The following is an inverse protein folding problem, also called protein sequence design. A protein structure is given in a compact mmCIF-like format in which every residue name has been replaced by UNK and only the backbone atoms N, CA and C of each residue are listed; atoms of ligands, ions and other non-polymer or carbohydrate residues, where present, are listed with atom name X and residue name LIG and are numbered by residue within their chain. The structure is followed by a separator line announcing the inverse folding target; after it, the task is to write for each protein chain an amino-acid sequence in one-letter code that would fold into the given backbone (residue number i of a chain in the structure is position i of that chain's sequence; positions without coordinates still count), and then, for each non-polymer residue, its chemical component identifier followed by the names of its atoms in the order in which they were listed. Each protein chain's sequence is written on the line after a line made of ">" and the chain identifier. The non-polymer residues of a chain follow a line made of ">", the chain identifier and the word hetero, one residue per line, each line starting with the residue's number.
data_IF_122386232506
#
_entry.id   IF_122386232506
#
_cell.length_a   1.000
_cell.length_b   1.000
_cell.length_c   1.000
_cell.angle_alpha   90.00
_cell.angle_beta   90.00
_cell.angle_gamma   90.00
#
_symmetry.space_group_name_H-M   'P 1'
#
loop_
_entity.id
_entity.type
_entity.pdbx_description
1 polymer ?
#
# COMPACT_ATOMS: atom_id res chain seq x y z
N UNK A 1 9.26 -3.04 9.07
CA UNK A 1 8.66 -2.68 7.37
C UNK A 1 7.39 -3.16 7.56
N UNK A 2 7.00 -2.32 6.78
CA UNK A 2 5.40 -3.10 6.67
C UNK A 2 5.34 -2.93 4.50
N UNK A 3 5.06 -3.86 4.49
CA UNK A 3 5.14 -4.18 2.67
C UNK A 3 3.66 -4.46 2.07
N UNK A 4 3.12 -3.14 1.24
CA UNK A 4 1.98 -3.89 0.71
C UNK A 4 2.32 -4.60 -0.51
N UNK A 5 1.86 -6.43 0.01
CA UNK A 5 2.35 -7.09 -0.82
C UNK A 5 1.37 -7.49 -2.24
N UNK A 6 0.42 -6.48 -2.32
CA UNK A 6 -0.40 -6.21 -3.37
C UNK A 6 0.42 -5.30 -5.06
N UNK A 7 1.10 -4.32 -4.04
CA UNK A 7 2.13 -3.44 -4.72
C UNK A 7 3.09 -3.67 -5.36
N UNK A 8 3.81 -4.59 -4.63
CA UNK A 8 4.80 -5.20 -4.88
C UNK A 8 4.69 -6.87 -5.86
N UNK A 9 3.48 -7.34 -5.51
CA UNK A 9 4.07 -8.45 -6.43
C UNK A 9 3.27 -7.98 -7.91
N UNK A 10 2.69 -7.27 -7.64
CA UNK A 10 2.26 -6.48 -9.06
C UNK A 10 3.10 -5.76 -9.82
N UNK A 11 4.09 -5.04 -8.99
CA UNK A 11 5.62 -4.48 -9.74
C UNK A 11 5.98 -5.59 -10.66
N UNK A 12 6.64 -6.77 -9.57
CA UNK A 12 7.20 -7.88 -9.85
C UNK A 12 6.48 -8.63 -11.54
N UNK A 13 5.26 -8.56 -11.24
CA UNK A 13 4.67 -9.31 -12.19
C UNK A 13 5.54 -8.47 -13.23
N UNK A 14 4.95 -7.13 -13.26
CA UNK A 14 5.16 -6.37 -14.80
C UNK A 14 6.69 -5.94 -14.97
N UNK A 15 7.19 -6.11 -14.01
CA UNK A 15 8.83 -6.14 -14.28
C UNK A 15 9.38 -7.00 -14.83
N UNK A 16 9.26 -8.32 -14.40
CA UNK A 16 10.19 -9.75 -14.33
C UNK A 16 9.28 -10.15 -15.99
N UNK A 17 9.90 -10.64 -16.80
CA UNK A 17 9.49 -11.21 -18.50
C UNK A 17 8.78 -12.38 -17.84
N UNK A 18 7.19 -12.66 -17.86
CA UNK A 18 6.34 -13.89 -17.91
C UNK A 18 6.95 -15.34 -18.47
N UNK A 19 8.00 -15.06 -19.20
CA UNK A 19 8.18 -16.53 -19.73
C UNK A 19 9.40 -17.16 -18.99
N UNK A 20 9.91 -16.39 -17.81
CA UNK A 20 10.25 -17.17 -16.62
C UNK A 20 8.99 -17.98 -15.69
N UNK A 21 10.01 -19.06 -16.29
CA UNK A 21 8.61 -20.57 -15.48
C UNK A 21 9.05 -21.49 -14.78
N UNK A 22 8.49 -22.61 -14.11
CA UNK A 22 9.10 -23.43 -13.42
C UNK A 22 9.29 -24.22 -14.32
N UNK A 23 9.96 -25.49 -13.73
CA UNK A 23 9.80 -26.78 -14.91
C UNK A 23 8.66 -27.38 -15.53
N UNK A 24 7.57 -27.25 -14.60
CA UNK A 24 6.38 -27.35 -15.29
C UNK A 24 5.41 -26.73 -16.22
N UNK A 25 6.11 -25.74 -16.31
CA UNK A 25 5.42 -24.42 -17.35
C UNK A 25 4.71 -23.38 -16.67
N UNK A 26 5.01 -23.41 -15.13
CA UNK A 26 3.75 -22.43 -14.59
C UNK A 26 4.74 -20.85 -14.49
N UNK A 27 3.57 -19.79 -14.80
CA UNK A 27 4.56 -18.60 -14.63
C UNK A 27 4.86 -18.81 -13.04
N UNK A 28 6.59 -17.80 -13.00
CA UNK A 28 6.82 -17.79 -11.35
C UNK A 28 7.62 -16.08 -11.37
N UNK A 29 7.24 -15.48 -12.43
CA UNK A 29 8.10 -14.12 -11.86
C UNK A 29 7.82 -13.05 -11.28
N UNK A 30 6.25 -12.90 -10.85
CA UNK A 30 5.92 -12.31 -9.71
C UNK A 30 7.03 -12.70 -8.30
N UNK A 31 6.61 -14.15 -8.36
CA UNK A 31 7.42 -15.02 -7.11
C UNK A 31 9.01 -14.35 -7.11
N UNK A 32 9.38 -14.60 -7.94
CA UNK A 32 11.30 -14.45 -8.28
C UNK A 32 11.28 -12.99 -7.95
N UNK A 33 10.39 -12.10 -8.99
CA UNK A 33 10.54 -10.52 -8.57
C UNK A 33 10.54 -9.70 -7.42
N UNK A 34 9.29 -10.62 -6.55
CA UNK A 34 9.30 -10.44 -5.25
C UNK A 34 10.20 -10.47 -3.93
N UNK A 35 10.78 -11.71 -4.33
CA UNK A 35 12.15 -12.13 -3.46
C UNK A 35 12.59 -11.38 -3.58
N UNK A 36 13.54 -10.58 -5.14
CA UNK A 36 14.41 -10.25 -5.35
C UNK A 36 14.20 -8.90 -4.88
N UNK A 37 13.64 -8.32 -4.70
CA UNK A 37 12.82 -7.34 -4.14
C UNK A 37 13.13 -6.88 -3.02
N UNK A 38 12.62 -7.89 -2.19
CA UNK A 38 12.41 -7.99 -0.66
C UNK A 38 13.78 -8.51 -0.27
N UNK A 39 14.68 -9.35 -0.73
CA UNK A 39 16.01 -9.56 -0.31
C UNK A 39 17.21 -8.07 -0.56
N UNK A 40 16.89 -7.48 -1.84
CA UNK A 40 17.19 -5.74 -1.91
C UNK A 40 16.71 -4.90 -0.39
N UNK A 41 15.63 -4.86 -0.01
CA UNK A 41 14.68 -3.93 1.13
C UNK A 41 15.66 -4.63 2.69
N UNK A 42 15.61 -5.71 2.74
CA UNK A 42 16.23 -6.24 3.44
C UNK A 42 17.89 -5.91 3.99
N UNK A 43 18.75 -5.96 2.62
CA UNK A 43 20.21 -5.79 2.52
C UNK A 43 20.38 -4.18 2.52
N UNK A 44 19.39 -3.08 1.92
CA UNK A 44 19.43 -1.89 2.10
C UNK A 44 19.41 -0.95 3.28
N UNK A 45 18.06 -1.77 3.66
CA UNK A 45 17.17 -1.33 4.98
C UNK A 45 17.44 -1.84 6.23
N UNK A 46 17.87 -3.10 6.74
CA UNK A 46 18.28 -4.12 7.74
C UNK A 46 17.07 -3.90 8.57
N UNK A 47 15.59 -4.27 8.13
CA UNK A 47 15.15 -4.21 9.05
C UNK A 47 14.59 -5.63 9.81
N UNK A 48 14.45 -5.34 11.40
CA UNK A 48 14.36 -6.29 12.49
C UNK A 48 12.66 -6.99 12.50
N UNK A 49 11.96 -6.78 11.55
CA UNK A 49 10.66 -6.74 11.98
C UNK A 49 10.05 -6.71 10.02
N UNK A 50 8.99 -7.68 9.61
CA UNK A 50 8.71 -7.74 8.82
C UNK A 50 7.79 -8.18 8.64
N UNK A 51 6.56 -7.60 8.23
CA UNK A 51 5.14 -7.78 7.64
C UNK A 51 4.91 -7.68 6.06
N UNK A 52 4.39 -8.79 5.38
CA UNK A 52 3.37 -8.83 4.20
C UNK A 52 2.07 -8.47 4.59
N UNK A 53 1.65 -7.48 4.04
CA UNK A 53 0.40 -7.02 4.44
C UNK A 53 -0.31 -7.05 3.45
N UNK A 54 -1.74 -7.78 3.46
CA UNK A 54 -2.17 -8.71 2.55
C UNK A 54 -3.62 -8.28 2.32
N UNK A 55 -4.65 -7.82 0.98
CA UNK A 55 -5.67 -7.55 0.64
C UNK A 55 -6.62 -9.15 0.48
N UNK A 56 -7.38 -9.26 1.54
CA UNK A 56 -8.22 -10.20 2.23
C UNK A 56 -9.59 -9.53 1.23
N UNK A 57 -9.70 -8.24 1.54
CA UNK A 57 -10.31 -7.99 0.59
C UNK A 57 -10.47 -6.80 -0.28
N UNK A 58 -10.04 -6.63 -1.36
CA UNK A 58 -9.51 -5.95 -2.36
C UNK A 58 -10.73 -4.54 -2.30
N UNK A 59 -11.60 -4.80 -2.52
CA UNK A 59 -13.31 -3.99 -2.47
C UNK A 59 -14.26 -3.88 -1.25
N UNK A 60 -13.80 -3.41 -0.31
CA UNK A 60 -14.51 -3.80 0.75
C UNK A 60 -15.74 -3.31 0.59
N UNK A 61 -17.06 -3.59 1.44
CA UNK A 61 -18.22 -3.21 1.52
C UNK A 61 -18.54 -2.24 1.66
N UNK A 62 -17.82 -1.63 3.19
CA UNK A 62 -18.31 -0.88 3.24
C UNK A 62 -17.71 0.87 2.67
N UNK A 63 -16.61 0.75 2.18
CA UNK A 63 -16.40 1.49 1.02
C UNK A 63 -17.15 1.96 -0.07
N UNK A 64 -17.64 0.59 -0.49
CA UNK A 64 -18.50 0.92 -1.70
C UNK A 64 -19.94 1.06 -1.38
N UNK A 65 -20.27 0.71 0.14
CA UNK A 65 -21.25 1.58 0.48
C UNK A 65 -21.70 3.12 0.88
N UNK A 66 -20.57 3.94 0.63
CA UNK A 66 -20.24 5.19 1.04
C UNK A 66 -19.50 5.53 -0.57
N UNK A 67 -18.72 5.22 -1.57
CA UNK A 67 -19.24 5.66 -2.95
C UNK A 67 -18.90 4.12 -3.89
N UNK A 68 -19.87 4.19 -4.47
CA UNK A 68 -20.38 3.05 -4.92
C UNK A 68 -19.27 3.14 -6.56
N UNK A 69 -18.60 4.26 -7.03
CA UNK A 69 -17.86 4.12 -7.73
C UNK A 69 -16.22 3.78 -7.34
N UNK A 70 -16.09 3.08 -6.38
CA UNK A 70 -15.10 3.12 -5.53
C UNK A 70 -14.23 1.38 -6.14
N UNK A 71 -13.34 1.36 -6.61
CA UNK A 71 -12.67 0.13 -7.72
C UNK A 71 -13.61 -0.40 -8.57
N UNK A 72 -14.93 -0.08 -9.04
CA UNK A 72 -15.81 -0.42 -9.72
C UNK A 72 -15.09 -0.98 -11.01
N UNK A 73 -14.15 -0.29 -11.77
CA UNK A 73 -13.96 -0.51 -13.28
C UNK A 73 -12.61 -1.65 -13.06
N UNK A 74 -12.12 -2.12 -12.08
CA UNK A 74 -11.28 -3.33 -11.32
C UNK A 74 -12.27 -4.81 -11.53
N UNK A 75 -13.60 -4.50 -11.30
CA UNK A 75 -14.62 -5.89 -11.24
C UNK A 75 -14.51 -6.48 -12.65
N UNK A 76 -14.21 -7.48 -12.36
CA UNK A 76 -14.07 -8.69 -13.90
C UNK A 76 -15.64 -9.06 -14.00
N UNK A 77 -15.77 -9.11 -15.38
CA UNK A 77 -17.27 -9.58 -15.32
C UNK A 77 -17.85 -10.58 -14.91
N UNK A 78 -17.18 -11.69 -14.15
CA UNK A 78 -17.60 -12.65 -13.33
C UNK A 78 -17.77 -12.22 -11.96
N UNK A 79 -17.47 -11.50 -11.76
CA UNK A 79 -16.82 -10.76 -9.88
C UNK A 79 -16.05 -10.82 -9.78
N UNK A 80 -15.77 -10.80 -8.69
CA UNK A 80 -13.91 -10.60 -7.96
C UNK A 80 -13.10 -9.21 -8.77
N UNK A 81 -11.76 -9.21 -8.80
CA UNK A 81 -10.83 -8.10 -8.89
C UNK A 81 -10.37 -9.08 -10.44
N UNK A 82 -10.52 -8.04 -11.52
CA UNK A 82 -9.89 -8.25 -12.74
C UNK A 82 -8.13 -8.15 -12.15
N UNK A 83 -7.63 -9.24 -12.39
CA UNK A 83 -5.91 -9.55 -11.98
C UNK A 83 -5.67 -10.19 -13.47
N UNK A 84 -4.27 -10.22 -14.08
CA UNK A 84 -3.63 -11.45 -15.41
C UNK A 84 -3.82 -12.96 -14.52
N UNK A 85 -4.07 -13.62 -15.10
CA UNK A 85 -4.63 -14.73 -15.44
C UNK A 85 -3.12 -15.59 -14.83
N UNK A 86 -1.98 -15.14 -15.04
CA UNK A 86 -0.66 -15.41 -14.72
C UNK A 86 0.05 -15.28 -13.29
N UNK A 87 -0.86 -14.06 -13.24
CA UNK A 87 -0.60 -13.93 -11.83
C UNK A 87 -1.33 -14.18 -10.30
N UNK A 88 -2.49 -14.84 -10.60
CA UNK A 88 -3.48 -15.07 -9.85
C UNK A 88 -2.87 -16.41 -8.88
N UNK A 89 -2.11 -17.59 -10.13
CA UNK A 89 -1.60 -18.70 -9.20
C UNK A 89 -0.65 -18.40 -8.53
N UNK A 90 -0.07 -17.45 -8.24
CA UNK A 90 1.93 -16.99 -8.29
C UNK A 90 1.33 -16.57 -6.57
N UNK A 91 0.25 -15.98 -5.89
CA UNK A 91 0.06 -15.46 -4.46
C UNK A 91 0.36 -16.65 -3.86
N UNK A 92 -0.35 -17.34 -3.86
CA UNK A 92 -0.46 -18.77 -2.52
C UNK A 92 0.97 -19.17 -3.09
N UNK A 93 1.68 -19.45 -4.08
CA UNK A 93 3.42 -19.96 -4.13
C UNK A 93 4.11 -18.89 -3.38
N UNK A 94 3.76 -17.83 -3.86
CA UNK A 94 4.88 -16.54 -2.48
C UNK A 94 4.46 -16.71 -1.59
N UNK A 95 3.06 -16.86 -1.23
CA UNK A 95 3.09 -16.80 0.00
C UNK A 95 3.70 -18.10 0.92
N UNK A 96 3.71 -19.23 0.70
CA UNK A 96 3.80 -20.66 0.78
C UNK A 96 5.46 -20.61 1.28
N UNK A 97 6.50 -19.67 -0.38
CA UNK A 97 7.67 -19.31 0.31
C UNK A 97 8.23 -18.41 1.40
N UNK A 98 7.18 -17.62 1.39
CA UNK A 98 7.64 -16.57 2.51
C UNK A 98 7.29 -17.33 3.98
N UNK A 99 6.16 -18.16 4.18
CA UNK A 99 5.91 -18.93 5.13
C UNK A 99 6.93 -19.93 5.67
N UNK A 100 7.62 -20.34 4.62
CA UNK A 100 9.04 -21.56 4.73
C UNK A 100 10.09 -20.39 5.02
N UNK A 101 10.36 -19.29 5.06
CA UNK A 101 11.31 -18.84 5.61
C UNK A 101 11.18 -17.93 6.95
N UNK A 102 9.71 -18.26 7.12
CA UNK A 102 9.23 -17.52 8.82
C UNK A 102 8.61 -16.19 8.56
N UNK A 103 8.31 -15.33 7.34
CA UNK A 103 8.03 -14.02 7.34
C UNK A 103 6.73 -13.74 7.28
N UNK A 104 6.51 -12.82 8.11
CA UNK A 104 5.09 -12.72 8.64
C UNK A 104 4.28 -12.49 7.53
N UNK A 105 3.11 -12.62 6.83
CA UNK A 105 1.98 -12.55 6.34
C UNK A 105 0.44 -12.48 7.06
N UNK A 106 0.20 -11.24 7.14
CA UNK A 106 -0.62 -10.55 7.90
C UNK A 106 -1.94 -9.77 7.39
N UNK A 107 -2.94 -10.06 7.40
CA UNK A 107 -4.26 -9.55 6.66
C UNK A 107 -5.27 -9.33 7.84
N UNK A 108 -6.70 -8.76 7.10
CA UNK A 108 -8.12 -8.84 8.37
C UNK A 108 -9.11 -9.05 7.01
N UNK A 109 -10.05 -9.70 7.41
CA UNK A 109 -11.15 -10.38 6.82
C UNK A 109 -12.26 -8.79 6.66
N UNK A 110 -12.83 -8.23 5.11
CA UNK A 110 -13.03 -7.24 4.69
C UNK A 110 -12.47 -5.91 4.67
N UNK A 111 -10.84 -5.95 5.20
CA UNK A 111 -10.13 -5.16 4.61
C UNK A 111 -9.15 -5.06 3.92
N UNK A 112 -8.40 -3.59 3.11
CA UNK A 112 -7.76 -4.20 2.31
C UNK A 112 -6.26 -4.10 3.21
N UNK A 113 -4.84 -4.13 2.10
CA UNK A 113 -3.55 -3.92 2.76
C UNK A 113 -3.17 -2.11 3.45
N UNK A 114 -3.69 -1.47 2.63
CA UNK A 114 -3.84 -0.26 3.81
C UNK A 114 -4.88 -0.12 4.95
N UNK A 115 -5.30 -0.40 5.39
CA UNK A 115 -6.04 -0.99 6.78
C UNK A 115 -5.19 -1.68 7.24
N UNK A 116 -4.71 -3.13 7.13
CA UNK A 116 -3.76 -3.90 7.71
C UNK A 116 -2.42 -2.83 8.01
N UNK A 117 -1.81 -2.12 7.29
CA UNK A 117 -0.52 -1.68 7.01
C UNK A 117 -0.87 0.17 8.26
N UNK A 118 -1.91 0.65 7.94
CA UNK A 118 -2.23 2.17 8.89
C UNK A 118 -2.44 1.47 10.39
N UNK A 119 -3.01 0.17 11.10
CA UNK A 119 -3.76 -0.29 12.02
C UNK A 119 -2.23 -0.73 12.56
N UNK A 120 -1.10 -1.53 11.60
CA UNK A 120 0.19 -1.74 12.19
C UNK A 120 1.12 -1.01 12.40
N UNK A 121 1.14 0.47 11.79
CA UNK A 121 2.02 1.30 11.93
C UNK A 121 1.12 2.08 13.02
N UNK A 122 -0.32 2.01 13.61
CA UNK A 122 -0.37 2.86 15.01
C UNK A 122 -0.50 2.17 16.21
N UNK A 123 -0.01 0.83 16.33
CA UNK A 123 -0.19 -0.25 16.90
C UNK A 123 1.34 0.17 17.51
N UNK A 124 2.63 -0.04 16.41
CA UNK A 124 4.29 0.06 16.72
C UNK A 124 4.46 1.57 17.37
N UNK A 125 5.01 1.61 18.19
CA UNK A 125 5.66 2.15 18.86
C UNK A 125 7.30 2.48 19.06
N UNK A 126 7.89 1.94 17.44
CA UNK A 126 9.12 1.91 17.24
C UNK A 126 9.15 2.62 16.06
N UNK A 127 9.99 3.04 15.23
CA UNK A 127 10.25 3.39 13.72
C UNK A 127 9.85 2.41 12.89
N UNK A 128 8.74 3.07 11.53
CA UNK A 128 7.85 2.12 10.56
C UNK A 128 8.69 2.31 9.60
N UNK A 129 8.76 1.55 8.39
CA UNK A 129 9.25 1.79 7.05
C UNK A 129 8.00 1.20 6.76
N UNK A 130 7.21 1.95 5.55
CA UNK A 130 6.22 1.43 4.82
C UNK A 130 6.30 1.22 3.33
N UNK A 131 6.59 0.15 2.52
CA UNK A 131 6.77 0.02 1.36
C UNK A 131 5.59 -0.40 0.39
N UNK A 132 5.15 1.11 -0.43
CA UNK A 132 4.21 0.93 -1.32
C UNK A 132 4.55 1.33 -2.96
N UNK A 133 3.27 1.31 -3.56
CA UNK A 133 3.57 2.14 -4.47
C UNK A 133 2.24 2.29 -4.88
N UNK A 134 1.69 2.81 -3.61
CA UNK A 134 0.07 3.56 -3.56
C UNK A 134 0.59 5.10 -2.63
N UNK A 135 0.03 6.13 -2.93
CA UNK A 135 0.25 7.22 -2.68
C UNK A 135 -0.52 7.71 -1.53
N UNK A 136 -1.79 6.99 -1.50
CA UNK A 136 -2.73 7.14 -0.43
C UNK A 136 -2.44 6.91 1.23
N UNK A 137 -1.30 5.86 1.08
CA UNK A 137 -0.48 5.75 2.07
C UNK A 137 0.50 6.49 2.96
N UNK A 138 0.65 7.90 1.70
CA UNK A 138 1.45 9.14 2.10
C UNK A 138 0.17 9.56 3.57
N UNK A 139 -1.15 9.26 3.36
CA UNK A 139 -1.82 9.77 4.38
C UNK A 139 -1.31 9.48 6.36
N UNK A 140 -0.32 8.31 6.25
CA UNK A 140 0.14 8.02 7.44
C UNK A 140 1.19 8.37 7.55
N UNK A 141 2.01 8.99 7.02
CA UNK A 141 3.31 9.51 7.31
C UNK A 141 3.45 10.47 8.41
N UNK A 142 4.86 9.91 8.88
CA UNK A 142 4.54 11.26 10.11
C UNK A 142 6.44 10.78 10.50
N UNK A 143 6.29 11.54 12.10
CA UNK A 143 7.70 11.52 12.66
C UNK A 143 8.48 10.42 12.49
N UNK A 144 7.27 9.11 13.10
CA UNK A 144 7.94 7.91 13.15
C UNK A 144 7.52 7.08 11.98
N UNK A 145 6.82 7.16 10.81
CA UNK A 145 6.09 6.56 9.88
C UNK A 145 7.01 7.18 8.65
N UNK A 146 7.99 6.02 7.98
CA UNK A 146 8.54 6.89 6.72
C UNK A 146 8.01 5.90 5.46
N UNK A 147 6.60 6.60 4.44
CA UNK A 147 6.33 5.60 3.34
C UNK A 147 7.28 5.60 3.02
N UNK A 148 8.16 4.64 2.21
CA UNK A 148 8.84 4.39 0.94
C UNK A 148 8.30 4.08 -0.47
N UNK A 149 8.07 4.67 -1.04
CA UNK A 149 7.30 5.05 -2.01
C UNK A 149 8.18 4.68 -3.35
N UNK A 150 7.47 3.26 -3.57
CA UNK A 150 8.25 3.13 -4.83
C UNK A 150 7.96 3.29 -6.44
N UNK A 151 7.09 4.52 -6.56
CA UNK A 151 6.58 4.87 -7.62
C UNK A 151 7.90 4.92 -9.15
N UNK A 152 9.43 4.99 -8.39
CA UNK A 152 10.22 4.79 -9.97
C UNK A 152 10.67 3.39 -9.03
N UNK A 153 10.57 2.40 -9.15
CA UNK A 153 11.28 1.18 -8.58
C UNK A 153 11.98 1.27 -7.11
N UNK A 154 12.36 -0.25 -6.60
CA UNK A 154 12.71 -0.56 -5.65
C UNK A 154 13.96 0.25 -5.85
N UNK A 155 14.86 0.04 -6.51
CA UNK A 155 15.84 1.03 -6.37
C UNK A 155 16.22 2.33 -6.53
N UNK A 156 15.21 3.05 -6.85
CA UNK A 156 14.89 4.43 -6.46
C UNK A 156 13.95 4.59 -5.73
N UNK A 157 13.42 4.11 -4.18
CA UNK A 157 12.95 4.68 -3.41
C UNK A 157 12.40 6.04 -3.34
N UNK A 158 11.58 6.76 -2.87
CA UNK A 158 11.15 7.97 -2.40
C UNK A 158 11.02 7.87 -1.58
N UNK A 159 11.87 8.02 0.08
CA UNK A 159 12.01 8.37 1.44
C UNK A 159 10.52 9.64 1.54
N UNK A 160 9.24 9.06 2.59
CA UNK A 160 8.55 10.43 2.58
C UNK A 160 7.58 10.28 3.66
N UNK A 161 8.16 10.64 4.77
CA UNK A 161 7.80 11.26 5.65
C UNK A 161 7.17 12.55 5.87
N UNK A 162 6.62 13.04 7.33
CA UNK A 162 5.83 13.93 6.97
C UNK A 162 5.93 15.85 6.44
N UNK A 163 7.53 15.65 6.99
CA UNK A 163 8.16 17.00 5.80
C UNK A 163 8.19 16.98 4.40
N UNK A 164 8.53 15.59 3.78
CA UNK A 164 8.30 15.22 2.31
C UNK A 164 7.55 15.65 1.83
N UNK A 165 6.15 14.99 2.58
CA UNK A 165 5.17 15.31 1.87
C UNK A 165 4.16 16.83 1.82
N UNK A 166 4.33 17.34 3.09
CA UNK A 166 4.56 18.70 2.97
C UNK A 166 5.48 19.72 2.00
N UNK A 167 6.41 19.45 2.00
CA UNK A 167 7.39 20.15 1.17
C UNK A 167 6.93 19.81 -0.61
N UNK A 168 6.56 18.25 -1.01
CA UNK A 168 6.03 17.88 -2.24
C UNK A 168 4.40 18.29 -2.24
N UNK A 169 3.73 18.49 -1.90
CA UNK A 169 2.13 18.44 -2.00
C UNK A 169 1.78 19.93 -1.69
N UNK A 170 2.66 20.38 -0.97
CA UNK A 170 2.17 21.63 -0.17
C UNK A 170 1.25 21.13 1.26
N UNK A 171 1.24 20.22 1.56
CA UNK A 171 -0.12 19.72 2.63
C UNK A 171 0.30 19.36 4.13
N UNK A 172 -0.28 18.94 4.94
CA UNK A 172 0.10 17.98 6.26
C UNK A 172 0.01 16.39 5.58
N UNK A 173 0.62 15.86 5.65
CA UNK A 173 0.72 14.49 5.33
C UNK A 173 -0.62 13.71 6.14
N UNK A 174 -1.05 14.44 7.21
CA UNK A 174 -2.52 13.58 7.57
C UNK A 174 -3.77 13.91 6.82
N UNK A 175 -3.55 15.02 6.56
CA UNK A 175 -4.83 15.54 5.30
C UNK A 175 -4.62 15.01 3.59
N UNK A 176 -3.58 13.88 3.48
CA UNK A 176 -3.04 13.42 2.29
C UNK A 176 -5.41 12.84 1.53
N UNK A 177 -5.15 12.07 2.16
CA UNK A 177 -6.96 11.57 2.11
C UNK A 177 -8.19 12.60 1.63
N UNK A 178 -7.38 13.50 2.59
CA UNK A 178 -8.83 15.04 1.91
C UNK A 178 -8.43 15.48 1.00
N UNK A 179 -7.46 15.69 0.85
CA UNK A 179 -6.50 16.07 -0.75
C UNK A 179 -6.85 14.91 -1.87
N UNK A 180 -6.77 14.09 -2.12
CA UNK A 180 -7.14 12.69 -2.68
C UNK A 180 -8.86 13.21 -3.21
N UNK A 181 -9.26 12.88 -1.76
CA UNK A 181 -11.08 13.02 -2.02
C UNK A 181 -11.62 14.36 -2.81
N UNK A 182 -10.88 15.71 -2.34
CA UNK A 182 -10.90 16.99 -3.19
C UNK A 182 -10.91 16.44 -4.82
N UNK A 183 -9.32 16.28 -4.64
CA UNK A 183 -8.92 15.62 -6.25
C UNK A 183 -9.44 15.27 -7.29
N UNK A 184 -10.36 14.09 -6.50
CA UNK A 184 -10.52 12.90 -7.14
C UNK A 184 -8.94 11.82 -7.30
N UNK A 185 -9.33 10.77 -6.95
CA UNK A 185 -8.07 9.28 -8.01
C UNK A 185 -8.90 8.56 -8.83
N UNK A 186 -8.74 8.83 -10.04
CA UNK A 186 -9.22 7.40 -11.13
C UNK A 186 -8.69 6.06 -11.14
N UNK A 187 -7.96 5.73 -10.01
CA UNK A 187 -7.35 4.54 -9.80
C UNK A 187 -7.88 3.78 -8.73
N UNK A 188 -8.47 4.46 -8.03
CA UNK A 188 -9.73 3.84 -6.84
C UNK A 188 -10.93 4.74 -7.42
N UNK A 189 -10.97 4.98 -8.55
CA UNK A 189 -12.18 5.47 -8.80
C UNK A 189 -13.46 6.43 -7.82
N UNK A 190 -12.70 7.24 -7.45
CA UNK A 190 -12.84 8.35 -6.81
C UNK A 190 -13.11 9.64 -7.56
N UNK A 191 -14.23 9.93 -8.09
CA UNK A 191 -14.83 11.43 -9.10
C UNK A 191 -14.17 12.67 -8.30
N UNK A 192 -13.31 12.92 -7.27
CA UNK A 192 -13.37 14.03 -6.97
C UNK A 192 -14.69 15.11 -7.12
N UNK A 193 -14.31 16.47 -6.22
CA UNK A 193 -14.88 17.80 -6.70
C UNK A 193 -15.10 18.61 -8.28
N UNK A 194 -15.89 18.22 -9.03
CA UNK A 194 -15.85 19.07 -10.24
C UNK A 194 -15.09 20.31 -10.46
N UNK A 195 -13.95 20.21 -11.07
CA UNK A 195 -13.58 21.77 -11.40
C UNK A 195 -12.62 22.08 -9.98
N UNK A 196 -12.67 20.86 -9.06
CA UNK A 196 -11.10 21.09 -8.19
C UNK A 196 -10.07 20.55 -9.02
N UNK A 197 -9.16 20.63 -9.36
CA UNK A 197 -7.71 19.70 -8.87
C UNK A 197 -6.54 20.17 -8.34
N UNK A 198 -5.77 19.70 -8.43
CA UNK A 198 -4.91 19.17 -7.44
C UNK A 198 -4.00 20.90 -6.61
N UNK A 199 -4.07 22.08 -7.35
CA UNK A 199 -3.50 23.21 -7.11
C UNK A 199 -4.85 23.78 -6.35
N UNK A 200 -5.84 23.78 -6.48
CA UNK A 200 -7.08 24.29 -5.69
C UNK A 200 -7.00 23.16 -4.86
N UNK A 201 -7.26 21.72 -4.63
CA UNK A 201 -7.21 20.72 -2.99
C UNK A 201 -6.52 21.36 -2.52
N UNK A 202 -4.94 21.00 -2.76
CA UNK A 202 -4.22 21.57 -2.11
C UNK A 202 -3.87 23.16 -1.28
N UNK A 203 -4.75 23.84 -1.86
CA UNK A 203 -4.80 25.25 -1.63
C UNK A 203 -5.85 25.78 -0.43
N UNK A 204 -7.17 24.45 -0.71
CA UNK A 204 -7.85 24.53 0.50
C UNK A 204 -7.61 23.83 1.39
N UNK A 205 -6.91 22.43 1.69
CA UNK A 205 -6.60 21.83 2.64
C UNK A 205 -5.20 22.50 3.38
N UNK A 206 -4.41 23.60 3.06
CA UNK A 206 -3.36 24.00 3.27
C UNK A 206 -4.66 24.97 4.73
N UNK A 207 -4.98 25.56 3.56
CA UNK A 207 -6.16 26.61 4.45
C UNK A 207 -6.85 26.53 5.55
N UNK A 208 -7.99 25.58 5.03
CA UNK A 208 -8.53 25.16 5.99
C UNK A 208 -8.36 23.75 6.69
N UNK A 209 -8.15 23.09 6.29
CA UNK A 209 -7.64 21.83 7.07
C UNK A 209 -8.10 20.71 6.64
N UNK A 210 -8.84 19.85 7.57
CA UNK A 210 -9.72 18.50 6.98
C UNK A 210 -10.57 18.72 6.14
N UNK A 211 -11.49 18.20 5.37
CA UNK A 211 -12.50 17.95 4.35
C UNK A 211 -13.92 18.64 5.03
N UNK A 212 -14.33 17.64 6.48
CA UNK A 212 -15.42 18.31 7.38
C UNK A 212 -15.31 20.01 8.29
N UNK A 213 -13.80 20.91 7.98
CA UNK A 213 -13.46 22.13 8.17
C UNK A 213 -13.69 22.72 6.70
N UNK A 214 -13.90 22.11 5.97
CA UNK A 214 -13.45 23.15 4.45
C UNK A 214 -14.89 23.12 4.16
N UNK A 215 -15.76 22.17 4.06
CA UNK A 215 -17.31 21.93 3.84
C UNK A 215 -17.66 23.04 5.05
N UNK A 216 -17.66 23.18 6.15
CA UNK A 216 -18.43 23.82 7.61
C UNK A 216 -17.94 25.72 6.78
N UNK A 217 -16.38 25.98 6.32
CA UNK A 217 -16.18 27.09 5.81
C UNK A 217 -16.70 27.26 4.93
N UNK A 218 -17.13 26.70 3.45
CA UNK A 218 -18.13 27.30 2.35
C UNK A 218 -19.59 27.61 3.25
N UNK A 219 -19.97 26.86 3.87
CA UNK A 219 -21.31 26.78 4.19
C UNK A 219 -21.61 27.90 5.29
N UNK A 220 -20.47 28.54 5.86
CA UNK A 220 -20.34 29.92 6.55
C UNK A 220 -20.33 31.03 5.52
N UNK A 221 -19.76 31.16 4.35
CA UNK A 221 -18.97 31.89 3.14
C UNK A 221 -18.01 32.49 4.16
N UNK A 222 -16.90 31.47 4.03
CA UNK A 222 -15.68 32.13 4.88
C UNK A 222 -15.00 32.80 3.77
N UNK A 223 -14.34 34.27 3.75
CA UNK A 223 -12.77 34.35 2.80
C UNK A 223 -11.98 33.39 2.94
N UNK A 224 -11.55 33.30 1.54
CA UNK A 224 -9.80 32.68 1.48
C UNK A 224 -10.07 31.59 0.29
N UNK A 225 -11.79 31.22 -0.29
CA UNK A 225 -12.04 29.83 -1.31
C UNK A 225 -11.13 30.54 -2.13
N UNK A 226 -9.83 29.67 -3.19
CA UNK A 226 -10.13 30.44 -4.30
C UNK A 226 -11.18 30.59 -5.20
N UNK A 227 -11.45 30.79 -6.22
CA UNK A 227 -12.48 31.99 -7.51
C UNK A 227 -13.24 30.71 -7.64
N UNK A 228 -14.76 30.63 -7.06
CA UNK A 228 -15.94 29.83 -7.45
C UNK A 228 -15.75 27.94 -6.66
N UNK A 229 -14.56 28.24 -5.68
CA UNK A 229 -14.43 26.96 -5.55
C UNK A 229 -15.24 26.75 -4.20
N UNK A 230 -15.32 27.46 -3.27
CA UNK A 230 -17.00 27.42 -2.15
C UNK A 230 -17.97 27.26 -2.69
N UNK A 231 -18.37 26.94 -4.04
CA UNK A 231 -20.02 26.91 -4.82
C UNK A 231 -19.97 25.14 -4.76
N UNK A 232 -18.85 24.95 -5.50
CA UNK A 232 -18.71 23.56 -5.86
C UNK A 232 -18.26 22.99 -5.15
N UNK A 233 -17.58 23.15 -3.81
CA UNK A 233 -17.59 22.59 -2.18
C UNK A 233 -18.49 22.38 -1.86
N UNK A 234 -19.95 23.14 -2.05
CA UNK A 234 -20.99 23.12 -1.65
C UNK A 234 -22.06 22.17 -2.46
N UNK A 235 -21.81 22.34 -3.87
CA UNK A 235 -22.53 21.46 -4.49
C UNK A 235 -22.06 19.90 -4.42
N UNK A 236 -20.69 19.67 -4.13
CA UNK A 236 -20.71 18.31 -3.56
C UNK A 236 -20.68 18.09 -2.22
N UNK A 237 -21.31 18.39 -1.24
CA UNK A 237 -21.59 18.31 0.09
C UNK A 237 -21.83 16.75 0.36
N UNK A 238 -22.70 16.09 -0.59
CA UNK A 238 -22.95 14.57 -0.29
C UNK A 238 -21.50 13.87 -0.12
N UNK A 239 -21.32 14.25 -1.51
CA UNK A 239 -19.88 13.04 -1.72
C UNK A 239 -19.08 13.31 -0.55
N UNK A 240 -18.32 14.90 -0.28
CA UNK A 240 -17.91 15.06 0.43
C UNK A 240 -18.10 14.55 1.99
N UNK A 241 -19.24 14.48 2.61
CA UNK A 241 -19.24 13.50 3.39
C UNK A 241 -19.26 12.09 4.12
N UNK A 242 -19.20 11.68 2.55
CA UNK A 242 -18.83 9.70 2.77
C UNK A 242 -17.58 9.94 2.28
N UNK A 243 -17.18 10.13 1.04
CA UNK A 243 -15.83 10.06 0.82
C UNK A 243 -14.59 10.18 1.62
N UNK A 244 -14.59 10.94 2.13
CA UNK A 244 -13.00 10.92 3.78
C UNK A 244 -13.23 9.00 4.65
N UNK A 245 -14.44 9.02 4.51
CA UNK A 245 -14.41 7.27 5.57
C UNK A 245 -14.47 6.73 4.42
N UNK A 246 -14.42 7.10 3.00
CA UNK A 246 -14.03 5.33 2.02
C UNK A 246 -12.68 5.30 1.54
N UNK A 247 -11.22 6.51 2.13
CA UNK A 247 -10.30 6.90 1.32
C UNK A 247 -9.33 6.77 2.83
N UNK A 248 -9.49 7.11 3.99
CA UNK A 248 -8.93 7.04 4.98
C UNK A 248 -8.62 5.86 5.63
N UNK A 249 -7.28 5.20 5.53
CA UNK A 249 -6.65 4.08 6.11
C UNK A 249 -7.59 3.81 7.43
N UNK A 250 -8.08 2.62 7.57
CA UNK A 250 -8.47 2.49 9.03
C UNK A 250 -7.06 1.59 9.67
N UNK A 251 -7.65 2.19 10.72
CA UNK A 251 -6.53 2.04 11.94
C UNK A 251 -6.86 0.93 13.47
N UNK A 252 -7.96 0.50 13.34
CA UNK A 252 -8.43 -0.48 13.89
C UNK A 252 -9.35 -2.03 13.36
N UNK A 253 -8.79 -2.29 11.86
CA UNK A 253 -8.82 -3.18 11.28
C UNK A 253 -8.45 -4.67 12.30
N UNK A 254 -9.35 -5.61 12.71
CA UNK A 254 -8.46 -6.55 13.35
C UNK A 254 -7.70 -7.40 12.80
N UNK A 255 -6.35 -6.63 12.47
CA UNK A 255 -5.27 -7.81 12.39
C UNK A 255 -4.63 -8.72 13.40
N UNK A 256 -4.67 -9.52 13.34
CA UNK A 256 -4.24 -10.92 14.27
C UNK A 256 -2.42 -10.33 14.77
N UNK A 257 -2.24 -10.55 16.03
CA UNK A 257 -1.26 -10.49 16.69
C UNK A 257 -0.02 -11.73 15.66
N UNK A 258 0.60 -11.27 15.21
CA UNK A 258 1.80 -12.37 14.25
C UNK A 258 3.42 -12.32 15.05
N UNK A 259 3.86 -13.27 14.99
CA UNK A 259 5.50 -12.65 15.20
C UNK A 259 6.22 -12.39 13.81
N UNK A 260 6.68 -11.27 13.88
CA UNK A 260 6.65 -10.66 13.06
C UNK A 260 8.36 -10.06 12.86
N UNK A 261 9.10 -10.71 14.00
CA UNK A 261 11.13 -10.86 14.04
C UNK A 261 11.29 -11.23 12.38
N UNK A 262 11.92 -11.05 11.81
CA UNK A 262 12.56 -11.72 11.00
C UNK A 262 13.63 -12.68 10.87
N UNK A 263 12.94 -14.13 11.16
CA UNK A 263 14.30 -15.00 11.42
C UNK A 263 15.32 -15.02 11.31
N UNK A 264 16.61 -15.55 11.87
CA UNK A 264 17.90 -15.42 11.07
C UNK A 264 18.18 -16.61 10.31
N UNK A 265 17.08 -17.72 9.98
CA UNK A 265 17.36 -18.83 9.43
C UNK A 265 16.01 -19.58 9.47
N UNK A 266 15.75 -19.79 7.94
CA UNK A 266 14.27 -20.07 7.33
C UNK A 266 13.61 -21.07 8.37
N UNK A 267 12.14 -21.18 8.69
CA UNK A 267 11.50 -21.67 9.72
C UNK A 267 11.45 -22.79 9.66
N UNK A 268 10.84 -23.11 8.23
CA UNK A 268 11.53 -24.96 7.64
C UNK A 268 11.97 -24.45 6.16
N UNK A 269 13.53 -25.04 6.47
CA UNK A 269 14.59 -24.97 5.28
C UNK A 269 14.23 -26.13 4.37
N UNK A 270 13.49 -27.53 4.87
CA UNK A 270 13.24 -28.65 4.09
C UNK A 270 12.34 -28.41 3.25
N UNK A 271 10.92 -27.28 3.59
CA UNK A 271 9.84 -26.85 2.29
C UNK A 271 10.49 -25.99 1.59
N UNK A 272 11.37 -24.83 2.19
CA UNK A 272 11.65 -23.81 1.37
C UNK A 272 13.13 -24.38 -0.20
N UNK A 273 13.97 -25.45 0.31
CA UNK A 273 14.52 -26.03 -0.72
C UNK A 273 13.61 -26.85 -1.91
N UNK A 274 12.54 -27.56 -1.05
CA UNK A 274 11.61 -28.16 -2.13
C UNK A 274 10.82 -26.93 -2.93
N UNK A 275 10.40 -26.34 -2.23
CA UNK A 275 9.67 -25.12 -3.01
C UNK A 275 10.74 -24.47 -3.98
N UNK A 276 12.19 -23.95 -3.67
CA UNK A 276 12.79 -23.30 -4.44
C UNK A 276 13.03 -24.29 -5.69
N UNK A 277 13.24 -25.90 -5.70
CA UNK A 277 13.36 -26.54 -6.85
C UNK A 277 12.09 -26.81 -7.06
N UNK A 278 10.87 -26.45 -6.86
CA UNK A 278 9.51 -27.00 -7.77
C UNK A 278 9.10 -25.79 -8.37
N UNK A 279 9.71 -24.54 -8.31
CA UNK A 279 9.47 -23.02 -8.56
C UNK A 279 10.87 -22.87 -9.36
N UNK A 280 12.04 -23.27 -9.66
CA UNK A 280 13.21 -22.92 -10.19
C UNK A 280 13.32 -21.42 -9.50
N UNK A 281 13.49 -21.48 -8.21
CA UNK A 281 13.52 -19.87 -7.62
C UNK A 281 15.09 -19.97 -6.73
N UNK A 282 15.48 -20.60 -6.64
CA UNK A 282 17.00 -21.27 -5.93
C UNK A 282 17.28 -20.00 -6.04
N UNK A 283 18.25 -19.42 -6.56
CA UNK A 283 19.02 -18.03 -6.98
C UNK A 283 18.24 -17.00 -6.18
N UNK A 284 17.14 -16.37 -6.43
CA UNK A 284 15.90 -15.46 -5.12
C UNK A 284 16.14 -15.94 -3.75
N UNK A 285 15.30 -17.70 -3.53
CA UNK A 285 15.75 -17.81 -2.24
C UNK A 285 17.28 -17.78 -1.54
N UNK A 286 18.14 -17.93 -2.62
CA UNK A 286 19.73 -17.44 -1.81
C UNK A 286 19.52 -16.82 -1.65
N UNK A 287 19.34 -15.40 -2.19
CA UNK A 287 19.42 -13.84 -2.13
C UNK A 287 18.99 -13.34 -0.90
N UNK A 288 17.59 -14.03 -0.89
CA UNK A 288 16.97 -13.85 0.49
C UNK A 288 17.19 -14.37 1.64
N UNK A 289 17.95 -15.31 1.58
CA UNK A 289 18.85 -15.69 2.57
C UNK A 289 20.03 -14.93 2.72
N UNK A 290 21.00 -14.64 2.45
CA UNK A 290 22.27 -13.53 2.35
C UNK A 290 22.04 -12.50 3.00
N UNK A 291 20.85 -11.57 2.10
CA UNK A 291 19.78 -10.36 2.67
C UNK A 291 19.56 -10.82 4.45
N UNK A 292 19.17 -11.57 4.73
CA UNK A 292 18.67 -11.98 6.26
C UNK A 292 20.21 -11.90 6.75
N UNK A 293 21.14 -12.57 6.63
CA UNK A 293 21.96 -12.95 7.17
C UNK A 293 22.91 -11.97 7.26
N UNK A 294 22.89 -10.94 6.47
CA UNK A 294 23.55 -9.45 6.31
C UNK A 294 22.92 -9.08 7.44
N UNK A 295 21.55 -8.84 7.34
CA UNK A 295 20.81 -7.92 8.22
C UNK A 295 20.98 -7.92 9.71
N UNK A 296 21.25 -9.20 9.96
CA UNK A 296 21.44 -10.06 11.53
C UNK A 296 22.77 -9.68 11.70
N UNK A 297 23.29 -9.63 11.17
CA UNK A 297 25.02 -9.05 11.96
C UNK A 297 25.11 -7.68 12.06
N UNK A 298 25.96 -7.96 13.05
CA UNK A 298 26.33 -6.76 14.37
C UNK A 298 27.02 -5.69 13.48
N UNK A 299 26.47 -4.56 13.25
CA UNK A 299 27.31 -3.16 12.87
C UNK A 299 29.03 -3.23 13.15
#
# INVERSE_FOLDING_TARGET
>A
MLIDAASLYFRAFYAVPESITAPDGRPVNAVRGFLDMSANLIQRRRPTRWVACLDLDWRPAFRVALVPSYKAHRVAPGGGEQIPDALSPQVPMLLAVLTAFGLACSGAEGFEADDVIATLAVRDDDAVEVVTGDRDLLAIASDRVTVLYTGKGIAKLEPMGSAEVLAKYGIPAANYADFAVLRGDPSDGLPGVSGIGEKTAAALVSRFGAIEDIVAAAERGEDGFPAGAAGKIRAAKTYLGAAPAAVRGRTDAPVPDVDDRIPPQPRDPARLEQLATELAIEAPVQRMRDAIAAAAAPN
#
